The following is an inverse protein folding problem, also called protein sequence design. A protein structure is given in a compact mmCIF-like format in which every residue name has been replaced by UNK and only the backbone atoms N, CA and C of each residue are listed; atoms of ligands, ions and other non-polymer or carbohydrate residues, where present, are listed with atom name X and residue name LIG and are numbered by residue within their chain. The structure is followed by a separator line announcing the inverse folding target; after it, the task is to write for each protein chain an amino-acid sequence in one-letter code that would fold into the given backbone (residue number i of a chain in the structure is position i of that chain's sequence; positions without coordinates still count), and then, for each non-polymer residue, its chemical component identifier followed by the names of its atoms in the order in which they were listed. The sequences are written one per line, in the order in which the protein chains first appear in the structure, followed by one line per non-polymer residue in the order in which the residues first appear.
data_IF_199136278514
#
_entry.id   IF_199136278514
#
_cell.length_a   1.000
_cell.length_b   1.000
_cell.length_c   1.000
_cell.angle_alpha   90.00
_cell.angle_beta   90.00
_cell.angle_gamma   90.00
#
_symmetry.space_group_name_H-M   'P 1'
#
loop_
_entity.id
_entity.type
_entity.pdbx_description
1 polymer ?
#
# COMPACT_ATOMS: atom_id res chain seq x y z
N UNK A 1 -12.62 -7.00 -10.71
CA UNK A 1 -12.01 -7.85 -9.70
C UNK A 1 -10.78 -7.00 -8.99
N UNK A 2 -10.26 -6.47 -10.00
CA UNK A 2 -8.95 -5.56 -9.77
C UNK A 2 -9.18 -3.74 -9.38
N UNK A 3 -10.35 -3.51 -10.12
CA UNK A 3 -10.43 -2.31 -9.98
C UNK A 3 -11.11 -2.13 -8.49
N UNK A 4 -11.91 -3.48 -7.71
CA UNK A 4 -12.33 -3.05 -6.40
C UNK A 4 -10.77 -3.10 -4.97
N UNK A 5 -10.09 -3.68 -5.83
CA UNK A 5 -8.81 -3.40 -4.84
C UNK A 5 -8.24 -2.14 -4.69
N UNK A 6 -8.18 -1.64 -6.10
CA UNK A 6 -7.80 -0.29 -6.62
C UNK A 6 -8.49 0.85 -5.54
N UNK A 7 -9.53 1.07 -5.81
CA UNK A 7 -10.25 1.45 -4.90
C UNK A 7 -10.82 1.86 -3.60
N UNK A 8 -10.50 0.14 -3.04
CA UNK A 8 -10.11 0.54 -1.30
C UNK A 8 -8.95 1.20 -0.84
N UNK A 9 -7.95 0.70 -1.85
CA UNK A 9 -6.42 1.23 -1.76
C UNK A 9 -6.60 3.02 -1.99
N UNK A 10 -7.39 3.29 -2.58
CA UNK A 10 -7.43 4.66 -3.08
C UNK A 10 -8.10 5.55 -1.73
N UNK A 11 -9.69 4.98 -1.33
CA UNK A 11 -10.16 5.09 0.11
C UNK A 11 -9.57 5.17 1.11
N UNK A 12 -8.60 4.58 1.34
CA UNK A 12 -7.20 4.45 2.36
C UNK A 12 -6.20 5.22 2.08
N UNK A 13 -5.97 5.52 0.94
CA UNK A 13 -4.62 6.54 0.12
C UNK A 13 -5.22 8.12 0.54
N UNK A 14 -6.46 8.60 0.28
CA UNK A 14 -7.46 9.78 0.09
C UNK A 14 -7.67 9.91 1.85
N UNK A 15 -7.77 9.24 2.79
CA UNK A 15 -8.24 9.09 4.55
C UNK A 15 -6.88 9.35 4.73
N UNK A 16 -5.70 8.93 4.22
CA UNK A 16 -4.03 9.17 4.73
C UNK A 16 -4.05 10.30 4.49
N UNK A 17 -4.14 10.95 3.17
CA UNK A 17 -3.70 11.97 2.94
C UNK A 17 -4.35 13.30 3.67
N UNK A 18 -5.71 12.93 3.97
CA UNK A 18 -6.82 14.14 4.61
C UNK A 18 -6.13 14.19 5.58
N UNK A 19 -5.11 13.20 6.71
CA UNK A 19 -4.98 13.56 7.67
C UNK A 19 -3.14 13.72 8.26
N UNK A 20 -2.42 14.03 6.61
CA UNK A 20 -1.26 14.12 6.51
C UNK A 20 -0.26 13.34 6.95
N UNK A 21 -0.63 11.78 6.78
CA UNK A 21 -0.08 10.56 7.72
C UNK A 21 0.79 10.09 6.09
N UNK A 22 2.30 10.47 6.44
CA UNK A 22 3.11 9.79 5.11
C UNK A 22 3.66 7.80 5.14
N UNK A 23 3.66 7.68 6.14
CA UNK A 23 4.39 6.08 6.47
C UNK A 23 2.82 5.58 6.69
N UNK A 24 3.16 4.31 6.70
CA UNK A 24 1.75 3.22 6.62
C UNK A 24 2.48 2.37 7.70
N UNK A 25 2.05 2.23 8.57
CA UNK A 25 2.50 1.67 9.74
C UNK A 25 0.92 0.62 10.51
N UNK A 26 1.20 -0.20 11.14
CA UNK A 26 0.22 -1.34 11.95
C UNK A 26 -0.72 -0.38 12.54
N UNK A 27 -0.50 0.61 13.36
CA UNK A 27 -1.38 1.53 13.66
C UNK A 27 -2.56 2.73 12.90
N UNK A 28 -1.65 3.17 11.62
CA UNK A 28 -2.31 3.82 10.79
C UNK A 28 -3.53 2.93 10.33
N UNK A 29 -3.37 1.45 9.95
CA UNK A 29 -3.97 0.64 9.38
C UNK A 29 -5.17 0.34 10.65
N UNK A 30 -4.62 0.01 11.80
CA UNK A 30 -5.64 -0.16 13.23
C UNK A 30 -6.75 1.40 13.45
N UNK A 31 -6.56 2.56 13.13
CA UNK A 31 -7.18 3.70 13.44
C UNK A 31 -7.96 3.94 11.86
N UNK A 32 -7.61 3.49 10.98
CA UNK A 32 -8.08 3.59 9.99
C UNK A 32 -9.64 2.32 9.82
N UNK A 33 -9.49 0.93 10.29
CA UNK A 33 -10.21 0.16 10.33
C UNK A 33 -10.62 0.61 11.50
N UNK A 34 -10.82 1.02 12.73
CA UNK A 34 -11.58 1.47 13.74
C UNK A 34 -12.43 2.39 13.17
N UNK A 35 -12.53 3.50 12.05
CA UNK A 35 -13.18 4.35 11.26
C UNK A 35 -14.19 3.53 10.25
N UNK A 36 -13.85 2.33 9.51
CA UNK A 36 -14.73 1.45 8.78
C UNK A 36 -15.67 0.80 9.90
N UNK A 37 -15.38 -0.03 10.75
CA UNK A 37 -15.84 -0.84 11.49
C UNK A 37 -17.23 0.03 11.94
N UNK A 38 -16.98 1.57 12.13
CA UNK A 38 -18.66 2.57 12.44
C UNK A 38 -19.33 1.89 11.38
N UNK A 39 -19.19 1.63 10.19
CA UNK A 39 -19.94 2.10 9.32
C UNK A 39 -20.18 0.90 8.52
N UNK A 40 -19.39 -0.10 8.92
CA UNK A 40 -19.74 -1.66 7.79
C UNK A 40 -19.93 -3.10 9.16
N UNK A 41 -20.47 -4.37 8.76
CA UNK A 41 -20.41 -5.48 9.30
C UNK A 41 -19.24 -5.85 9.20
N UNK A 42 -18.79 -6.57 10.66
CA UNK A 42 -17.30 -7.16 10.74
C UNK A 42 -16.87 -8.12 9.30
N UNK A 43 -18.02 -8.92 8.79
CA UNK A 43 -17.35 -9.75 8.06
C UNK A 43 -16.91 -9.04 6.51
N UNK A 44 -17.88 -7.78 6.33
CA UNK A 44 -17.25 -6.68 5.20
C UNK A 44 -15.77 -6.30 5.93
N UNK A 45 -15.74 -5.88 6.79
CA UNK A 45 -14.56 -4.96 7.50
C UNK A 45 -13.56 -6.28 7.51
N UNK A 46 -13.61 -7.46 7.43
CA UNK A 46 -12.37 -8.71 7.25
C UNK A 46 -11.89 -9.06 5.40
N UNK A 47 -12.93 -8.38 4.91
CA UNK A 47 -12.73 -8.48 3.32
C UNK A 47 -12.13 -7.43 2.88
N UNK A 48 -12.46 -6.44 3.34
CA UNK A 48 -11.55 -5.07 3.10
C UNK A 48 -10.48 -4.93 3.74
N UNK A 49 -10.13 -5.70 4.73
CA UNK A 49 -8.56 -5.89 5.39
C UNK A 49 -7.77 -7.15 4.98
N UNK A 50 -8.32 -8.19 4.37
CA UNK A 50 -7.58 -9.09 2.97
C UNK A 50 -6.99 -8.16 2.68
N UNK A 51 -7.85 -7.74 1.62
CA UNK A 51 -8.25 -6.98 0.19
C UNK A 51 -6.68 -5.57 0.40
N UNK A 52 -6.46 -5.01 1.18
CA UNK A 52 -5.84 -4.09 1.42
C UNK A 52 -4.41 -4.24 1.96
N UNK A 53 -4.45 -5.19 3.06
CA UNK A 53 -3.12 -6.40 3.29
C UNK A 53 -2.51 -7.02 2.08
N UNK A 54 -2.94 -7.48 0.96
CA UNK A 54 -2.37 -8.23 0.36
C UNK A 54 -1.64 -6.84 -0.70
N UNK A 55 -2.93 -5.88 -1.18
CA UNK A 55 -2.02 -4.48 -2.05
C UNK A 55 -0.98 -4.52 -1.06
N UNK A 56 -1.08 -4.22 0.08
CA UNK A 56 0.44 -3.53 0.53
C UNK A 56 1.47 -4.73 0.57
N UNK A 57 1.45 -5.76 0.99
CA UNK A 57 2.19 -7.15 1.09
C UNK A 57 2.87 -6.58 -0.39
N UNK A 58 1.94 -6.53 -1.97
CA UNK A 58 2.19 -6.83 -3.02
C UNK A 58 3.03 -5.34 -3.63
N UNK A 59 2.44 -3.84 -2.76
CA UNK A 59 3.22 -3.12 -2.75
C UNK A 59 4.36 -2.79 -2.46
N UNK A 60 4.66 -3.23 -1.39
CA UNK A 60 5.92 -3.35 -0.09
C UNK A 60 6.70 -4.28 -0.82
N UNK A 61 6.85 -5.59 -1.43
CA UNK A 61 7.61 -6.29 -1.96
C UNK A 61 8.04 -5.12 -3.37
N UNK A 62 7.19 -4.70 -3.96
CA UNK A 62 7.39 -4.16 -5.52
C UNK A 62 8.90 -3.14 -4.56
N UNK A 63 8.50 -2.60 -3.96
CA UNK A 63 9.66 -1.30 -3.34
C UNK A 63 10.91 -2.10 -3.11
N UNK A 64 10.77 -3.24 -1.94
CA UNK A 64 12.13 -3.71 -1.81
C UNK A 64 12.66 -4.64 -3.22
N UNK A 65 12.07 -5.12 -4.02
CA UNK A 65 12.52 -5.61 -5.22
C UNK A 65 13.41 -4.37 -5.73
N UNK A 66 12.61 -3.54 -6.03
CA UNK A 66 12.82 -2.20 -6.75
C UNK A 66 14.30 -1.75 -5.96
N UNK A 67 14.32 -1.69 -4.78
CA UNK A 67 15.19 -0.85 -4.20
C UNK A 67 16.80 -1.92 -3.89
N UNK A 68 16.27 -3.31 -3.93
CA UNK A 68 17.54 -4.45 -4.48
C UNK A 68 17.72 -4.44 -5.62
N UNK A 69 16.87 -4.46 -6.69
CA UNK A 69 17.55 -3.86 -8.35
C UNK A 69 18.41 -2.93 -8.49
N UNK A 70 17.77 -1.58 -7.67
CA UNK A 70 18.75 -0.63 -7.72
C UNK A 70 20.08 -0.46 -7.16
N UNK A 71 19.66 -1.01 -6.09
CA UNK A 71 21.25 -0.95 -5.50
C UNK A 71 22.38 -2.47 -6.10
N UNK A 72 21.23 -3.35 -6.68
CA UNK A 72 22.27 -4.25 -7.68
C UNK A 72 22.63 -4.15 -8.77
N UNK A 73 22.05 -2.98 -8.93
CA UNK A 73 22.71 -2.00 -10.68
C UNK A 73 23.78 -1.64 -10.59
N UNK A 74 25.00 -2.14 -11.21
CA UNK A 74 26.10 -1.56 -11.48
C UNK A 74 26.46 -0.27 -11.93
N UNK A 75 26.37 0.90 -11.27
CA UNK A 75 26.41 1.95 -11.38
C UNK A 75 27.03 2.43 -13.12
N UNK A 76 26.28 3.76 -13.84
CA UNK A 76 26.59 3.91 -14.63
C UNK A 76 27.00 3.80 -16.10
N UNK A 77 27.83 2.44 -16.13
CA UNK A 77 28.65 2.08 -17.36
C UNK A 77 28.12 1.65 -19.02
N UNK A 78 26.59 1.38 -18.26
CA UNK A 78 25.86 0.89 -19.51
C UNK A 78 25.12 2.57 -20.05
N UNK A 79 25.09 3.68 -19.32
CA UNK A 79 24.85 5.22 -20.37
C UNK A 79 25.76 5.59 -21.14
N UNK A 80 26.87 5.29 -20.85
CA UNK A 80 27.43 6.28 -21.36
C UNK A 80 29.28 5.77 -22.62
N UNK A 81 28.39 4.55 -23.11
CA UNK A 81 28.47 4.17 -24.91
C UNK A 81 27.75 5.21 -26.06
N UNK A 82 28.57 6.50 -26.01
CA UNK A 82 28.54 7.24 -26.99
C UNK A 82 28.34 6.34 -28.45
#
# INVERSE_FOLDING_TARGET
SKDAYEKEFEEFNAWRKKRGVTLITENVLLAYFFNVKKRFAASSMWTKYSMLNSLLKAKVLEREYTEQFLKGAPDEECLMKK
#
